data_IF_863123749638
#
_entry.id   IF_863123749638
#
_cell.length_a   1.000
_cell.length_b   1.000
_cell.length_c   1.000
_cell.angle_alpha   90.00
_cell.angle_beta   90.00
_cell.angle_gamma   90.00
#
_symmetry.space_group_name_H-M   'P 1'
#
loop_
_entity.id
_entity.type
_entity.pdbx_description
1 polymer ?
#
# COMPACT_ATOMS: atom_id res chain seq x y z
N UNK A 1 -0.51 -18.16 22.38
CA UNK A 1 -0.39 -19.60 22.53
C UNK A 1 -0.30 -20.44 21.85
N UNK A 2 1.06 -21.36 21.72
CA UNK A 2 1.40 -22.11 20.92
C UNK A 2 0.59 -23.46 20.98
N UNK A 3 -0.20 -24.14 20.51
CA UNK A 3 -0.59 -25.22 20.65
C UNK A 3 -0.17 -26.04 19.34
N UNK A 4 0.42 -27.54 19.80
CA UNK A 4 0.65 -28.45 18.83
C UNK A 4 -0.34 -29.81 19.04
N UNK A 5 -1.00 -30.04 17.96
CA UNK A 5 -1.54 -30.71 17.04
C UNK A 5 -0.67 -32.15 16.75
N UNK A 6 -1.34 -33.17 17.40
CA UNK A 6 -0.53 -34.44 16.64
C UNK A 6 -1.73 -34.75 15.28
N UNK A 7 -0.97 -34.96 14.02
CA UNK A 7 -2.80 -35.42 12.88
C UNK A 7 -2.38 -36.98 12.89
N UNK A 8 -2.96 -37.40 13.26
CA UNK A 8 -4.01 -39.19 13.45
C UNK A 8 -4.98 -38.65 12.33
N UNK A 9 -4.99 -39.71 11.71
CA UNK A 9 -6.39 -39.69 10.70
C UNK A 9 -7.46 -40.52 11.49
N UNK A 10 -8.79 -41.07 10.84
CA UNK A 10 -9.63 -42.22 11.24
C UNK A 10 -9.13 -43.60 11.10
N UNK A 11 -8.06 -43.55 10.49
CA UNK A 11 -7.51 -44.89 10.48
C UNK A 11 -5.99 -44.88 11.17
N UNK A 12 -6.09 -44.07 12.22
CA UNK A 12 -4.72 -44.26 12.94
C UNK A 12 -3.19 -43.83 12.39
N UNK A 13 -3.42 -43.13 11.12
CA UNK A 13 -1.95 -43.07 10.89
C UNK A 13 -2.02 -41.44 11.10
N UNK A 14 -0.79 -41.22 10.88
CA UNK A 14 -0.01 -40.25 10.91
C UNK A 14 0.41 -39.17 9.93
N UNK A 15 -1.05 -38.17 9.26
CA UNK A 15 -0.43 -37.76 8.32
C UNK A 15 -1.70 -36.11 8.50
N UNK A 16 -0.76 -35.23 8.36
CA UNK A 16 -0.96 -33.57 8.56
C UNK A 16 -1.85 -33.32 7.27
N UNK A 17 -1.64 -33.51 6.01
CA UNK A 17 -2.36 -33.26 4.67
C UNK A 17 -3.98 -34.13 5.28
N UNK A 18 -4.19 -34.84 5.08
CA UNK A 18 -5.88 -35.58 5.56
C UNK A 18 -6.43 -35.01 6.64
N UNK A 19 -5.55 -34.70 7.80
CA UNK A 19 -6.38 -34.03 8.84
C UNK A 19 -6.71 -32.33 8.29
N UNK A 20 -5.61 -31.82 8.30
CA UNK A 20 -5.58 -30.47 7.63
C UNK A 20 -6.07 -30.17 6.51
N UNK A 21 -6.92 -30.91 5.88
CA UNK A 21 -6.87 -30.38 4.51
C UNK A 21 -8.16 -28.71 4.45
N UNK A 22 -8.17 -28.35 3.02
CA UNK A 22 -8.52 -27.30 3.22
C UNK A 22 -9.88 -26.76 3.56
N UNK A 23 -10.98 -27.92 3.44
CA UNK A 23 -12.48 -27.88 3.84
C UNK A 23 -12.00 -28.03 5.56
N UNK A 24 -11.15 -28.95 6.48
CA UNK A 24 -11.07 -29.18 7.73
C UNK A 24 -10.83 -27.68 7.75
N UNK A 25 -10.06 -26.87 7.42
CA UNK A 25 -9.25 -25.41 7.59
C UNK A 25 -10.67 -24.13 7.87
N UNK A 26 -11.18 -24.08 6.70
CA UNK A 26 -12.73 -23.69 6.89
C UNK A 26 -13.45 -23.79 7.43
N UNK A 27 -14.04 -25.12 7.71
CA UNK A 27 -14.75 -25.64 9.11
C UNK A 27 -14.35 -24.75 10.49
N UNK A 28 -12.60 -24.94 10.72
CA UNK A 28 -12.21 -24.47 11.78
C UNK A 28 -12.31 -23.06 11.91
N UNK A 29 -12.35 -22.28 10.77
CA UNK A 29 -12.83 -20.67 10.53
C UNK A 29 -14.29 -20.90 11.20
N UNK A 30 -14.87 -21.32 10.72
CA UNK A 30 -16.54 -21.12 10.98
C UNK A 30 -17.10 -21.52 12.11
N UNK A 31 -16.80 -22.53 12.98
CA UNK A 31 -17.21 -23.34 13.81
C UNK A 31 -16.11 -22.94 15.36
N UNK A 32 -14.74 -22.44 15.14
CA UNK A 32 -13.92 -22.46 16.80
C UNK A 32 -14.72 -20.55 17.08
N UNK A 33 -15.01 -19.64 16.20
CA UNK A 33 -15.57 -18.37 16.29
C UNK A 33 -16.81 -18.92 17.45
N UNK A 34 -17.99 -19.45 16.97
CA UNK A 34 -18.86 -19.95 17.27
C UNK A 34 -18.75 -20.73 18.91
N UNK A 35 -18.11 -21.51 18.92
CA UNK A 35 -17.67 -22.21 19.59
C UNK A 35 -17.16 -21.32 21.11
N UNK A 36 -16.30 -20.03 20.88
CA UNK A 36 -15.81 -19.58 21.70
C UNK A 36 -16.94 -18.52 22.03
N UNK A 37 -17.85 -17.96 21.52
CA UNK A 37 -18.96 -17.05 21.60
C UNK A 37 -20.28 -17.77 22.41
N UNK A 38 -20.31 -18.99 22.18
CA UNK A 38 -20.76 -19.85 23.30
C UNK A 38 -20.57 -19.85 24.93
N UNK A 39 -19.28 -19.85 24.67
CA UNK A 39 -18.59 -19.94 26.13
C UNK A 39 -18.54 -18.61 26.80
N UNK A 40 -18.75 -16.93 26.31
CA UNK A 40 -18.88 -15.94 26.63
C UNK A 40 -17.56 -15.25 26.43
N UNK A 41 -16.55 -15.31 25.36
CA UNK A 41 -16.29 -14.93 24.79
C UNK A 41 -16.36 -13.89 23.08
N UNK A 42 -16.01 -12.60 23.74
CA UNK A 42 -16.85 -11.71 22.85
C UNK A 42 -16.10 -11.69 21.82
N UNK A 43 -16.03 -12.56 20.73
CA UNK A 43 -15.33 -12.44 18.89
C UNK A 43 -15.99 -12.90 17.66
N UNK A 44 -15.89 -12.44 16.74
CA UNK A 44 -16.68 -12.45 15.22
C UNK A 44 -15.58 -12.83 14.45
N UNK A 45 -15.57 -13.86 13.72
CA UNK A 45 -15.24 -14.38 12.56
C UNK A 45 -14.37 -13.65 11.47
N UNK A 46 -13.32 -13.55 11.20
CA UNK A 46 -12.17 -13.51 10.36
C UNK A 46 -13.16 -13.75 8.92
N UNK A 47 -12.96 -12.22 8.01
CA UNK A 47 -13.09 -12.03 6.32
C UNK A 47 -13.72 -13.23 5.55
N UNK A 48 -14.74 -13.68 5.61
CA UNK A 48 -14.47 -14.77 4.60
C UNK A 48 -14.27 -14.74 3.09
N UNK A 49 -13.58 -15.81 2.46
CA UNK A 49 -13.05 -15.76 1.84
C UNK A 49 -11.56 -14.13 1.42
N UNK A 50 -11.26 -13.95 2.49
CA UNK A 50 -10.42 -12.88 2.50
C UNK A 50 -9.15 -13.66 1.70
N UNK A 51 -8.90 -12.86 0.67
CA UNK A 51 -7.32 -13.00 0.19
C UNK A 51 -5.63 -12.46 0.76
N UNK A 52 -6.26 -12.07 2.40
CA UNK A 52 -5.35 -11.62 2.88
C UNK A 52 -3.69 -13.09 3.37
N UNK A 53 -2.85 -12.30 2.43
CA UNK A 53 -1.62 -13.36 2.89
C UNK A 53 -1.20 -13.15 4.27
N UNK A 54 -0.63 -14.40 4.69
CA UNK A 54 -0.32 -14.62 6.18
C UNK A 54 1.59 -14.04 6.04
N UNK A 55 1.04 -12.58 6.24
CA UNK A 55 2.28 -11.74 7.54
C UNK A 55 3.51 -12.80 7.93
N UNK A 56 5.10 -12.76 8.05
CA UNK A 56 5.49 -12.96 9.03
C UNK A 56 5.23 -11.69 9.81
N UNK A 57 5.62 -12.11 11.11
CA UNK A 57 5.79 -11.31 12.55
C UNK A 57 6.52 -9.66 11.96
N UNK A 58 7.63 -10.43 11.66
CA UNK A 58 8.74 -8.49 10.98
C UNK A 58 7.78 -7.95 10.11
N UNK A 59 7.53 -8.33 9.17
CA UNK A 59 6.55 -8.03 8.40
C UNK A 59 5.05 -7.35 8.24
N UNK A 60 4.44 -7.71 9.28
CA UNK A 60 2.94 -7.33 9.99
C UNK A 60 3.99 -6.20 10.99
N UNK A 61 4.63 -6.18 11.58
CA UNK A 61 5.21 -5.24 12.35
C UNK A 61 5.38 -3.62 11.30
N UNK A 62 6.42 -4.21 10.46
CA UNK A 62 6.59 -2.76 9.66
C UNK A 62 5.34 -2.06 8.81
N UNK A 63 4.38 -3.25 8.20
CA UNK A 63 3.21 -2.86 7.73
C UNK A 63 1.92 -1.71 8.51
N UNK A 64 2.75 -2.81 9.68
CA UNK A 64 1.32 -1.58 11.10
C UNK A 64 1.46 -0.10 11.47
N UNK A 65 3.33 -0.15 11.28
CA UNK A 65 4.25 1.34 11.75
C UNK A 65 4.08 1.93 10.61
N UNK A 66 4.33 1.44 9.35
CA UNK A 66 3.88 2.48 8.04
C UNK A 66 3.02 2.91 8.27
N UNK A 67 1.30 2.00 8.22
CA UNK A 67 0.45 2.42 8.07
C UNK A 67 -0.06 3.70 9.11
N UNK A 68 0.01 3.45 10.55
CA UNK A 68 0.08 4.13 11.51
C UNK A 68 1.25 5.73 11.24
N UNK A 69 1.90 5.72 10.69
CA UNK A 69 3.25 6.79 10.35
C UNK A 69 2.40 7.23 9.32
N UNK A 70 1.37 6.97 8.16
CA UNK A 70 0.58 7.46 7.17
C UNK A 70 -0.29 8.37 7.78
N UNK A 71 -1.03 7.63 8.84
CA UNK A 71 -2.38 8.07 8.86
C UNK A 71 -2.01 9.21 10.29
N UNK A 72 -0.59 9.38 11.12
CA UNK A 72 -0.56 10.37 12.03
C UNK A 72 -0.21 11.68 11.34
N UNK A 73 1.13 11.34 9.63
CA UNK A 73 1.03 12.42 8.37
C UNK A 73 0.25 13.15 8.48
N UNK A 74 -1.08 12.24 7.83
CA UNK A 74 -2.35 12.60 7.55
C UNK A 74 -3.32 13.16 8.06
N UNK A 75 -3.27 13.18 9.72
CA UNK A 75 -4.35 13.98 10.23
C UNK A 75 -3.40 14.99 10.80
N UNK A 76 -1.51 15.25 10.77
CA UNK A 76 -0.87 16.09 10.98
C UNK A 76 -1.79 17.22 9.76
N UNK A 77 -2.09 16.70 8.56
CA UNK A 77 -1.05 17.71 7.55
C UNK A 77 -2.84 18.05 7.44
N UNK A 78 -4.01 17.23 7.87
CA UNK A 78 -5.30 18.11 7.96
C UNK A 78 -5.30 18.97 9.19
N UNK A 79 -5.22 18.86 10.29
CA UNK A 79 -4.63 19.94 11.17
C UNK A 79 -3.82 21.08 10.65
N UNK A 80 -2.67 21.18 10.31
CA UNK A 80 -2.03 22.14 9.94
C UNK A 80 -2.65 22.92 9.01
N UNK A 81 -3.22 22.23 7.53
CA UNK A 81 -4.34 22.63 6.97
C UNK A 81 -5.54 23.57 8.00
N UNK A 82 -6.09 23.02 8.67
CA UNK A 82 -7.12 23.55 9.59
C UNK A 82 -6.60 24.88 10.39
N UNK A 83 -5.55 24.38 10.61
CA UNK A 83 -4.49 25.88 11.87
C UNK A 83 -4.33 26.88 10.97
N UNK A 84 -3.55 26.26 9.62
CA UNK A 84 -3.45 27.91 8.74
C UNK A 84 -4.64 28.60 8.15
N UNK A 85 -6.09 27.71 8.27
CA UNK A 85 -7.02 28.59 7.60
C UNK A 85 -7.69 29.17 9.41
N UNK A 86 -7.49 29.26 10.11
CA UNK A 86 -7.79 29.76 11.03
C UNK A 86 -6.82 30.86 11.55
N UNK A 87 -5.80 31.19 11.82
CA UNK A 87 -4.41 31.74 12.40
C UNK A 87 -3.77 32.88 12.00
N UNK A 88 -3.76 32.96 10.24
CA UNK A 88 -3.35 34.44 9.42
C UNK A 88 -4.64 34.82 10.18
N UNK A 89 -4.79 35.80 10.93
CA UNK A 89 -5.21 37.14 11.25
C UNK A 89 -4.27 38.18 9.82
N UNK A 90 -4.60 38.50 8.72
CA UNK A 90 -4.11 39.67 8.24
C UNK A 90 -3.00 40.41 9.01
N UNK A 91 -1.78 40.91 8.89
CA UNK A 91 -1.08 41.73 9.74
C UNK A 91 -1.58 42.64 8.63
N UNK A 92 -1.91 43.91 8.64
CA UNK A 92 -2.09 44.82 7.91
C UNK A 92 -0.81 45.60 8.28
N UNK A 93 0.44 45.88 7.08
CA UNK A 93 1.09 46.75 7.74
C UNK A 93 0.75 48.48 7.49
N UNK A 94 0.74 48.80 8.47
CA UNK A 94 0.15 49.76 9.29
C UNK A 94 1.05 51.00 8.17
N UNK A 95 2.16 50.67 8.00
CA UNK A 95 3.66 51.57 7.53
C UNK A 95 2.62 51.93 5.84
N UNK A 96 2.67 50.89 5.00
CA UNK A 96 2.36 51.02 4.20
C UNK A 96 0.79 51.46 2.96
N UNK A 97 0.03 52.10 4.24
CA UNK A 97 -0.96 52.65 4.03
C UNK A 97 -1.34 53.82 4.20
N UNK A 98 0.02 54.51 4.38
CA UNK A 98 -0.06 55.98 4.21
C UNK A 98 -1.07 57.14 5.40
N UNK A 99 -1.37 56.56 6.42
CA UNK A 99 -2.09 57.19 7.46
C UNK A 99 -1.67 58.48 7.93
N UNK A 100 -2.82 59.53 7.61
CA UNK A 100 -2.66 60.87 8.58
C UNK A 100 -3.64 61.14 9.32
N UNK A 101 -3.05 61.50 10.73
CA UNK A 101 -3.83 62.44 11.36
C UNK A 101 -4.94 63.47 11.01
N UNK A 102 -6.20 63.41 11.40
CA UNK A 102 -7.01 63.91 10.60
C UNK A 102 -7.09 65.53 12.00
N UNK A 103 -6.77 66.86 11.55
CA UNK A 103 -6.73 67.93 12.49
C UNK A 103 -7.41 68.61 12.53
N UNK A 104 -7.98 69.18 13.32
CA UNK A 104 -9.36 70.57 13.18
C UNK A 104 -8.07 71.54 13.82
N UNK A 105 -8.80 72.87 13.11
CA UNK A 105 -8.43 74.11 13.43
C UNK A 105 -9.10 74.68 15.01
N UNK A 106 -8.34 74.98 15.95
CA UNK A 106 -9.38 75.48 17.14
C UNK A 106 -8.58 76.49 17.59
N UNK A 107 -9.69 77.68 17.83
CA UNK A 107 -9.29 79.12 18.61
C UNK A 107 -8.61 78.90 19.65
N UNK A 108 -7.57 78.85 20.09
CA UNK A 108 -7.21 79.14 21.47
C UNK A 108 -6.32 80.32 21.64
N UNK A 109 -6.29 81.01 23.14
CA UNK A 109 -6.07 81.64 23.84
C UNK A 109 -4.29 81.67 23.11
N UNK A 110 -3.94 83.01 22.84
CA UNK A 110 -2.46 83.01 22.26
C UNK A 110 -1.62 83.64 23.30
N UNK A 111 -2.00 83.72 24.85
CA UNK A 111 -1.20 84.20 25.76
C UNK A 111 -1.09 85.46 25.02
N UNK A 112 -1.03 86.89 24.19
CA UNK A 112 -1.02 88.04 24.21
C UNK A 112 -2.02 88.75 24.65
N UNK A 113 -1.87 89.48 25.75
CA UNK A 113 -2.95 90.54 25.77
C UNK A 113 -2.30 92.10 25.73
N UNK A 114 -3.19 92.94 25.51
CA UNK A 114 -3.38 93.69 25.41
C UNK A 114 -4.46 94.75 26.71
N UNK A 115 -4.35 95.73 27.25
CA UNK A 115 -5.03 96.60 28.29
C UNK A 115 -4.29 96.55 29.67
N UNK A 116 -4.81 97.32 30.56
CA UNK A 116 -4.72 97.09 32.48
C UNK A 116 -5.27 96.94 33.10
N UNK A 117 -5.66 96.15 34.49
CA UNK A 117 -6.35 95.58 34.78
C UNK A 117 -7.47 94.88 34.36
N UNK A 118 -8.51 95.59 34.56
CA UNK A 118 -9.95 94.40 34.16
C UNK A 118 -10.29 94.82 33.26
N UNK A 119 -9.23 95.77 32.02
CA UNK A 119 -9.85 95.81 30.94
C UNK A 119 -8.64 94.65 29.81
N UNK A 120 -8.44 93.82 30.21
CA UNK A 120 -7.40 92.60 29.62
C UNK A 120 -8.20 92.32 28.43
N UNK A 121 -7.64 92.01 27.07
CA UNK A 121 -8.55 91.73 26.16
C UNK A 121 -7.18 90.51 25.64
N UNK A 122 -7.17 89.26 25.49
CA UNK A 122 -6.73 88.12 25.06
C UNK A 122 -6.42 87.59 24.01
N UNK A 123 -6.03 87.57 23.09
CA UNK A 123 -6.26 87.34 21.53
C UNK A 123 -5.67 86.04 20.82
N UNK A 124 -7.02 85.52 20.35
CA UNK A 124 -7.02 84.52 20.13
C UNK A 124 -6.34 84.00 18.91
N UNK A 125 -5.05 82.64 18.62
CA UNK A 125 -4.73 82.03 17.73
C UNK A 125 -5.33 80.94 17.12
N UNK A 126 -5.00 80.19 16.07
CA UNK A 126 -5.45 79.11 15.78
C UNK A 126 -4.50 78.00 15.37
N UNK A 127 -4.65 77.21 16.66
CA UNK A 127 -4.08 75.83 16.71
C UNK A 127 -4.47 74.18 16.19
N UNK A 128 -3.53 73.82 15.24
CA UNK A 128 -4.03 72.63 14.87
C UNK A 128 -4.28 71.33 15.43
N UNK A 129 -5.57 70.72 16.33
CA UNK A 129 -5.18 70.06 17.43
C UNK A 129 -6.18 68.82 16.35
N UNK A 130 -5.20 67.40 17.07
CA UNK A 130 -5.56 66.28 16.57
C UNK A 130 -7.00 65.66 17.16
N UNK A 131 -7.81 65.29 15.71
CA UNK A 131 -9.14 64.85 16.11
C UNK A 131 -9.03 63.46 16.80
N UNK A 132 -7.82 62.72 16.78
CA UNK A 132 -8.29 61.29 17.37
C UNK A 132 -9.05 60.42 15.97
N UNK A 133 -9.09 61.03 15.24
CA UNK A 133 -9.36 59.66 13.49
C UNK A 133 -8.17 60.07 12.73
N UNK A 134 -7.99 58.92 11.87
CA UNK A 134 -6.85 58.64 11.47
C UNK A 134 -7.55 58.72 9.38
N UNK A 135 -7.22 59.26 8.37
CA UNK A 135 -7.26 59.52 7.31
C UNK A 135 -6.29 58.89 5.86
N UNK A 136 -6.92 57.78 5.44
CA UNK A 136 -6.37 56.82 4.33
C UNK A 136 -6.81 57.46 2.54
N UNK A 137 -5.21 57.52 1.99
CA UNK A 137 -5.87 57.09 0.77
C UNK A 137 -6.97 56.16 -0.13
N UNK A 138 -8.05 56.92 -0.69
CA UNK A 138 -8.70 56.13 -1.38
C UNK A 138 -8.83 54.93 -1.69
N UNK A 139 -7.49 55.18 -2.88
CA UNK A 139 -6.55 54.13 -3.91
C UNK A 139 -6.13 52.76 -2.64
N UNK A 140 -5.52 53.10 -2.11
CA UNK A 140 -5.14 52.19 -0.67
C UNK A 140 -6.08 51.27 -0.12
N UNK A 141 -6.99 52.13 0.16
CA UNK A 141 -8.22 51.80 0.87
C UNK A 141 -8.66 50.28 -0.17
N UNK A 142 -9.08 51.37 -1.13
CA UNK A 142 -9.82 50.38 -2.25
C UNK A 142 -8.55 48.86 -2.48
N UNK A 143 -7.25 48.91 -2.48
CA UNK A 143 -6.71 48.24 -2.25
C UNK A 143 -6.66 46.86 -1.46
N UNK A 144 -6.85 47.17 -0.45
CA UNK A 144 -7.06 46.61 0.99
C UNK A 144 -8.18 45.72 0.90
N UNK A 145 -9.39 46.35 0.58
CA UNK A 145 -10.68 46.19 0.27
C UNK A 145 -10.47 44.98 -0.60
N UNK A 146 -10.04 45.18 -1.87
CA UNK A 146 -10.01 44.06 -2.93
C UNK A 146 -8.76 42.67 -2.25
N UNK A 147 -7.31 43.31 -1.75
CA UNK A 147 -6.84 42.50 -1.24
C UNK A 147 -7.31 40.99 -0.16
N UNK A 148 -8.27 41.82 0.90
CA UNK A 148 -9.25 40.90 2.01
C UNK A 148 -10.70 39.80 1.21
N UNK A 149 -10.81 40.79 0.24
CA UNK A 149 -11.86 40.20 -0.93
C UNK A 149 -11.16 38.42 -1.54
N UNK A 150 -10.02 39.38 -1.84
CA UNK A 150 -9.35 37.90 -2.71
C UNK A 150 -9.09 36.54 -1.52
N UNK A 151 -8.60 37.29 -0.77
CA UNK A 151 -7.93 35.86 0.75
C UNK A 151 -9.14 35.52 0.93
N UNK A 152 -10.47 35.69 1.14
CA UNK A 152 -11.68 35.83 1.60
C UNK A 152 -11.86 34.16 0.74
N UNK A 153 -12.52 34.88 -0.56
CA UNK A 153 -12.26 33.82 -2.00
C UNK A 153 -11.22 33.01 -2.26
N UNK A 154 -10.29 33.24 -1.71
CA UNK A 154 -9.31 31.74 -1.88
C UNK A 154 -9.75 30.59 -0.67
N UNK A 155 -9.39 31.58 0.87
CA UNK A 155 -10.02 30.58 1.57
C UNK A 155 -11.37 29.66 1.22
N UNK A 156 -12.34 30.25 1.06
CA UNK A 156 -13.49 29.44 0.59
C UNK A 156 -13.42 28.45 -0.68
N UNK A 157 -12.37 28.70 -1.90
CA UNK A 157 -12.31 27.92 -2.57
C UNK A 157 -11.04 26.70 -1.63
N UNK A 158 -10.53 26.83 -1.06
CA UNK A 158 -9.58 25.95 -0.29
C UNK A 158 -10.55 24.84 0.73
N UNK A 159 -11.50 25.69 1.35
CA UNK A 159 -12.25 24.55 1.77
C UNK A 159 -13.01 23.63 1.38
N UNK A 160 -13.27 24.70 0.13
CA UNK A 160 -14.23 23.32 -0.96
C UNK A 160 -13.84 22.16 -1.14
N UNK A 161 -12.27 22.36 -1.89
CA UNK A 161 -11.52 21.62 -1.99
C UNK A 161 -11.47 20.61 -1.24
N UNK A 162 -10.52 20.79 0.11
CA UNK A 162 -10.64 20.07 1.21
C UNK A 162 -11.78 19.08 1.29
N UNK A 163 -13.23 19.52 1.48
CA UNK A 163 -14.35 18.88 1.16
C UNK A 163 -14.98 17.90 0.83
N UNK A 164 -14.21 18.53 -0.82
CA UNK A 164 -14.81 17.69 -1.77
C UNK A 164 -14.37 16.82 -2.48
N UNK A 165 -12.84 17.88 -3.25
CA UNK A 165 -11.91 16.96 -4.08
C UNK A 165 -10.78 16.16 -3.30
N UNK A 166 -10.84 16.38 -2.41
CA UNK A 166 -9.61 15.47 -1.89
C UNK A 166 -10.33 14.82 -1.27
N UNK A 167 -11.62 14.28 -0.31
CA UNK A 167 -12.09 12.99 0.02
C UNK A 167 -12.65 12.37 -1.43
N UNK A 168 -12.84 12.78 -2.24
CA UNK A 168 -13.11 12.01 -3.84
C UNK A 168 -11.51 10.90 -4.57
N UNK A 169 -10.55 12.27 -4.26
CA UNK A 169 -9.42 12.07 -4.52
C UNK A 169 -9.09 10.86 -3.76
N UNK A 170 -9.29 10.70 -2.32
CA UNK A 170 -8.76 9.68 -1.71
C UNK A 170 -9.69 8.21 -1.82
N UNK A 171 -11.38 8.39 -1.82
CA UNK A 171 -11.69 7.44 -2.52
C UNK A 171 -11.26 6.32 -3.55
N UNK A 172 -10.95 7.52 -4.94
CA UNK A 172 -10.48 6.67 -5.93
C UNK A 172 -9.44 5.98 -5.76
N UNK A 173 -8.12 6.73 -5.09
CA UNK A 173 -7.25 6.29 -4.33
C UNK A 173 -7.24 4.68 -3.81
N UNK A 174 -8.10 4.82 -2.84
CA UNK A 174 -8.61 3.67 -1.88
C UNK A 174 -9.16 2.25 -3.36
N UNK A 175 -9.90 2.84 -4.23
CA UNK A 175 -10.20 1.72 -4.55
C UNK A 175 -9.69 1.05 -5.85
N UNK A 176 -8.35 2.41 -6.20
CA UNK A 176 -7.60 1.24 -7.10
C UNK A 176 -6.54 0.51 -6.76
N UNK A 177 -6.33 1.03 -5.12
CA UNK A 177 -5.31 -0.06 -4.34
C UNK A 177 -6.56 -1.40 -4.16
N UNK A 178 -7.53 -1.48 -3.82
CA UNK A 178 -7.85 -2.26 -4.00
C UNK A 178 -8.23 -3.23 -5.27
N UNK A 179 -8.34 -2.68 -6.48
CA UNK A 179 -7.96 -3.39 -7.28
C UNK A 179 -7.02 -4.31 -7.77
N UNK A 180 -5.86 -3.43 -7.09
CA UNK A 180 -4.38 -3.84 -7.35
C UNK A 180 -4.24 -5.31 -6.51
N UNK A 181 -4.82 -4.92 -5.58
CA UNK A 181 -4.29 -6.03 -4.85
C UNK A 181 -5.31 -7.55 -4.94
N UNK A 182 -6.22 -7.09 -5.12
CA UNK A 182 -7.11 -8.40 -5.73
C UNK A 182 -6.61 -9.15 -7.10
N UNK A 183 -6.08 -8.18 -8.53
CA UNK A 183 -4.90 -8.51 -9.37
C UNK A 183 -3.73 -9.28 -8.86
N UNK A 184 -2.88 -9.05 -7.70
CA UNK A 184 -2.37 -9.32 -7.18
C UNK A 184 -2.56 -10.54 -6.85
N UNK A 185 -3.83 -11.18 -5.80
CA UNK A 185 -4.01 -12.34 -5.20
C UNK A 185 -4.51 -13.61 -6.47
N UNK A 186 -4.72 -12.50 -7.64
CA UNK A 186 -5.26 -13.77 -8.53
C UNK A 186 -3.90 -14.19 -9.32
N UNK A 187 -3.16 -13.12 -9.38
CA UNK A 187 -1.99 -13.90 -9.65
C UNK A 187 -0.83 -14.71 -9.03
N UNK A 188 -1.02 -14.42 -7.85
CA UNK A 188 -0.53 -15.46 -6.43
C UNK A 188 -1.12 -17.05 -6.51
N UNK A 189 -2.66 -16.91 -6.63
CA UNK A 189 -3.59 -18.46 -6.96
C UNK A 189 -3.09 -19.03 -8.21
N UNK A 190 -2.87 -18.20 -9.01
CA UNK A 190 -2.20 -18.79 -10.32
C UNK A 190 -0.58 -19.52 -10.59
N UNK A 191 -0.23 -18.69 -9.93
CA UNK A 191 1.48 -19.11 -9.55
C UNK A 191 1.67 -20.25 -8.81
N UNK A 192 0.56 -20.27 -7.18
CA UNK A 192 0.21 -21.28 -6.55
C UNK A 192 0.03 -22.74 -7.35
N UNK A 193 -1.30 -22.41 -8.05
CA UNK A 193 -1.27 -23.55 -8.72
C UNK A 193 -0.53 -24.20 -9.80
N UNK A 194 0.20 -23.51 -10.54
CA UNK A 194 1.14 -23.84 -11.30
C UNK A 194 2.49 -24.67 -10.96
N UNK A 195 2.70 -24.09 -9.34
CA UNK A 195 3.45 -24.66 -8.55
C UNK A 195 3.04 -26.30 -8.49
N UNK A 196 1.92 -26.18 -7.78
CA UNK A 196 1.44 -27.69 -7.29
C UNK A 196 1.61 -28.72 -8.75
N UNK A 197 0.83 -28.07 -9.91
CA UNK A 197 1.09 -28.53 -11.32
C UNK A 197 2.26 -29.13 -12.07
N UNK A 198 3.37 -28.50 -11.48
CA UNK A 198 5.02 -28.76 -11.43
C UNK A 198 4.91 -29.42 -10.52
N UNK A 199 4.93 -29.81 -9.65
CA UNK A 199 5.21 -30.81 -8.15
C UNK A 199 4.56 -32.60 -9.10
N UNK A 200 3.37 -32.31 -9.45
CA UNK A 200 2.61 -33.20 -9.97
C UNK A 200 3.36 -34.29 -11.10
N UNK A 201 3.73 -33.04 -11.82
CA UNK A 201 4.64 -33.23 -13.26
C UNK A 201 5.45 -33.99 -12.97
N UNK A 202 6.28 -33.69 -11.96
CA UNK A 202 7.65 -34.22 -11.54
C UNK A 202 7.51 -35.33 -10.57
N UNK A 203 6.26 -35.69 -9.93
CA UNK A 203 6.28 -37.08 -9.27
C UNK A 203 5.88 -37.93 -10.37
N UNK A 204 5.01 -37.43 -11.30
CA UNK A 204 4.76 -38.29 -12.62
C UNK A 204 6.01 -38.62 -13.47
N UNK A 205 6.68 -37.52 -13.87
CA UNK A 205 8.31 -37.90 -14.49
C UNK A 205 8.98 -38.87 -13.41
N UNK A 206 9.32 -38.92 -12.56
CA UNK A 206 9.76 -39.63 -11.68
C UNK A 206 9.30 -40.92 -10.92
N UNK A 207 8.37 -41.59 -11.58
CA UNK A 207 7.32 -42.40 -11.56
C UNK A 207 7.92 -43.03 -12.45
N UNK A 208 7.59 -42.64 -13.77
CA UNK A 208 7.95 -43.11 -15.19
C UNK A 208 9.19 -43.79 -15.72
N UNK A 209 10.26 -42.60 -14.81
CA UNK A 209 11.34 -42.75 -15.01
C UNK A 209 11.80 -44.10 -14.27
N UNK A 210 11.54 -44.64 -12.88
CA UNK A 210 11.54 -45.95 -11.99
C UNK A 210 10.53 -46.90 -13.10
N UNK A 211 9.63 -46.89 -13.34
CA UNK A 211 8.73 -47.89 -14.27
C UNK A 211 9.71 -48.40 -15.70
N UNK A 212 10.01 -47.44 -16.23
CA UNK A 212 11.55 -47.59 -17.59
C UNK A 212 12.36 -48.49 -16.58
N UNK A 213 13.24 -48.19 -15.92
CA UNK A 213 14.36 -48.82 -15.15
C UNK A 213 13.85 -50.18 -15.16
N UNK A 214 12.35 -50.22 -14.39
CA UNK A 214 12.30 -51.15 -14.10
C UNK A 214 11.78 -52.38 -15.14
N UNK A 215 11.23 -51.95 -16.22
CA UNK A 215 11.47 -52.77 -17.59
C UNK A 215 12.53 -53.01 -18.46
N UNK A 216 13.53 -52.38 -17.87
CA UNK A 216 15.21 -52.55 -18.29
C UNK A 216 15.35 -53.79 -17.22
N UNK A 217 15.48 -53.50 -16.18
CA UNK A 217 15.71 -54.98 -15.69
C UNK A 217 15.36 -55.81 -15.69
N UNK A 218 13.87 -55.98 -15.95
CA UNK A 218 13.14 -57.23 -16.36
C UNK A 218 13.57 -57.87 -17.34
N UNK A 219 13.75 -56.63 -18.51
CA UNK A 219 13.99 -57.38 -19.82
C UNK A 219 15.58 -58.05 -19.77
N UNK A 220 16.08 -57.41 -18.87
CA UNK A 220 17.90 -57.68 -19.34
C UNK A 220 17.69 -59.45 -18.56
N UNK A 221 16.84 -59.26 -17.14
CA UNK A 221 17.20 -60.36 -16.45
C UNK A 221 15.79 -61.61 -17.29
N UNK A 222 15.36 -61.36 -18.19
CA UNK A 222 13.97 -62.47 -18.68
C UNK A 222 15.57 -62.85 -20.10
N UNK A 223 16.08 -62.33 -20.75
CA UNK A 223 17.15 -62.99 -21.60
C UNK A 223 18.32 -63.37 -21.44
N UNK A 224 18.32 -62.97 -20.29
CA UNK A 224 19.62 -63.86 -19.31
C UNK A 224 19.34 -65.02 -19.24
N UNK A 225 18.10 -65.34 -18.71
CA UNK A 225 17.58 -66.84 -17.98
C UNK A 225 16.83 -67.17 -19.26
N UNK A 226 16.37 -66.81 -20.65
CA UNK A 226 15.43 -67.53 -21.02
C UNK A 226 16.04 -67.89 -22.75
N UNK A 227 17.19 -67.11 -22.78
CA UNK A 227 18.15 -67.33 -24.46
C UNK A 227 19.21 -67.84 -24.02
N UNK A 228 19.70 -67.48 -22.61
CA UNK A 228 21.68 -67.88 -22.47
C UNK A 228 22.30 -66.27 -23.38
N UNK A 229 21.72 -65.37 -23.27
CA UNK A 229 22.56 -64.28 -23.66
C UNK A 229 23.04 -63.56 -22.63
N UNK A 230 24.68 -62.69 -23.34
CA UNK A 230 25.08 -62.33 -22.22
C UNK A 230 24.63 -60.53 -21.82
N UNK A 231 24.89 -60.46 -20.65
CA UNK A 231 24.35 -58.47 -19.87
C UNK A 231 24.99 -57.65 -21.90
N UNK A 232 25.75 -57.69 -21.94
CA UNK A 232 26.59 -57.00 -23.24
C UNK A 232 25.37 -57.01 -24.73
N UNK A 233 25.13 -58.15 -25.01
CA UNK A 233 24.28 -58.29 -26.16
C UNK A 233 23.27 -58.46 -25.72
N UNK A 234 22.34 -57.90 -24.92
CA UNK A 234 21.28 -57.64 -24.17
C UNK A 234 21.58 -56.12 -24.63
N UNK A 235 22.30 -55.25 -23.80
CA UNK A 235 22.56 -54.16 -23.50
C UNK A 235 22.84 -53.66 -25.70
N UNK A 236 23.26 -53.75 -26.19
CA UNK A 236 23.31 -53.71 -27.98
C UNK A 236 22.10 -53.94 -28.60
N UNK A 237 21.56 -54.87 -28.63
CA UNK A 237 19.73 -55.25 -28.84
C UNK A 237 18.79 -54.04 -28.04
N UNK A 238 18.82 -54.00 -26.91
CA UNK A 238 18.19 -52.95 -26.19
C UNK A 238 18.33 -51.39 -26.74
N UNK A 239 19.81 -51.10 -26.66
CA UNK A 239 20.22 -49.65 -27.54
C UNK A 239 19.68 -49.55 -29.13
N UNK A 240 19.51 -50.37 -29.65
CA UNK A 240 19.37 -50.66 -30.98
C UNK A 240 17.65 -50.44 -30.86
N UNK A 241 17.07 -50.93 -30.08
CA UNK A 241 15.41 -50.29 -29.78
C UNK A 241 15.00 -49.00 -29.36
N UNK A 242 15.95 -48.46 -28.19
CA UNK A 242 15.87 -46.92 -28.02
C UNK A 242 15.95 -46.03 -29.41
N UNK A 243 17.36 -46.46 -29.90
CA UNK A 243 17.47 -45.45 -31.11
C UNK A 243 16.16 -45.52 -32.16
N UNK A 244 15.72 -47.04 -32.39
CA UNK A 244 14.11 -46.90 -32.94
C UNK A 244 13.44 -46.37 -32.40
N UNK A 245 12.86 -46.06 -30.95
CA UNK A 245 11.95 -45.22 -30.06
C UNK A 245 12.27 -43.78 -29.95
N UNK A 246 13.63 -43.47 -30.59
CA UNK A 246 14.16 -42.09 -30.60
C UNK A 246 13.38 -41.59 -31.92
N UNK A 247 13.73 -41.78 -33.08
CA UNK A 247 13.75 -42.23 -34.35
C UNK A 247 11.58 -41.33 -34.38
N UNK A 248 10.95 -42.26 -33.83
CA UNK A 248 9.71 -42.68 -33.62
C UNK A 248 9.21 -40.77 -32.53
N UNK A 249 9.89 -40.91 -31.55
CA UNK A 249 9.87 -39.76 -30.66
C UNK A 249 10.55 -38.55 -30.96
N UNK A 250 10.83 -38.44 -32.09
CA UNK A 250 11.63 -37.22 -32.99
C UNK A 250 10.65 -35.81 -32.79
N UNK A 251 11.12 -34.77 -32.28
CA UNK A 251 10.23 -33.51 -31.82
C UNK A 251 9.32 -33.53 -31.04
N UNK A 252 9.34 -34.86 -29.90
CA UNK A 252 8.44 -34.94 -28.61
C UNK A 252 9.38 -33.87 -27.74
N UNK A 253 8.48 -33.91 -26.39
CA UNK A 253 9.07 -33.39 -25.21
C UNK A 253 10.45 -33.58 -24.76
N UNK A 254 10.77 -34.33 -24.69
CA UNK A 254 11.62 -35.61 -24.34
C UNK A 254 13.09 -34.55 -24.79
N UNK A 255 12.81 -34.55 -26.49
CA UNK A 255 14.25 -33.57 -27.00
C UNK A 255 14.49 -32.39 -26.83
N UNK A 256 13.05 -31.50 -26.18
CA UNK A 256 13.06 -30.31 -25.91
C UNK A 256 13.42 -29.96 -24.80
N UNK A 257 13.23 -30.72 -23.57
CA UNK A 257 13.56 -30.80 -22.65
C UNK A 257 15.36 -30.89 -22.33
N UNK A 258 15.54 -32.44 -22.78
CA UNK A 258 17.17 -32.66 -22.93
C UNK A 258 18.28 -31.17 -23.82
N UNK A 259 17.02 -30.35 -24.61
CA UNK A 259 18.31 -29.49 -25.16
C UNK A 259 18.33 -27.94 -24.39
N UNK A 260 17.09 -27.91 -23.10
CA UNK A 260 17.29 -26.85 -22.51
C UNK A 260 17.83 -26.83 -21.40
N UNK A 261 17.67 -28.09 -20.70
CA UNK A 261 19.03 -28.74 -19.95
C UNK A 261 20.46 -29.00 -20.16
N UNK A 262 20.54 -29.32 -21.12
CA UNK A 262 22.03 -28.47 -21.77
C UNK A 262 22.55 -27.39 -21.79
N UNK A 263 21.58 -26.82 -22.73
CA UNK A 263 21.60 -24.94 -22.47
C UNK A 263 22.00 -24.52 -21.10
N UNK A 264 20.92 -24.56 -20.11
CA UNK A 264 21.47 -24.09 -18.66
C UNK A 264 22.35 -24.73 -17.95
N UNK A 265 22.93 -26.08 -18.34
CA UNK A 265 24.24 -26.20 -17.72
C UNK A 265 25.36 -25.69 -18.40
N UNK A 266 25.80 -25.12 -19.55
CA UNK A 266 26.12 -24.92 -20.44
C UNK A 266 26.56 -23.32 -20.17
N UNK A 267 25.68 -22.81 -19.95
CA UNK A 267 25.37 -21.37 -18.85
C UNK A 267 25.81 -21.23 -17.75
N UNK A 268 25.51 -21.88 -16.85
CA UNK A 268 26.52 -22.07 -15.31
C UNK A 268 27.69 -22.20 -15.42
N UNK A 269 28.18 -23.49 -16.18
CA UNK A 269 29.76 -23.84 -16.41
C UNK A 269 30.29 -22.51 -16.96
N UNK A 270 29.63 -22.05 -18.05
CA UNK A 270 30.17 -20.33 -18.28
C UNK A 270 30.32 -19.19 -17.24
N UNK A 271 29.48 -19.23 -15.82
CA UNK A 271 29.52 -18.72 -15.07
C UNK A 271 30.11 -18.62 -13.78
N UNK A 272 31.16 -19.82 -13.93
CA UNK A 272 31.72 -20.19 -13.17
C UNK A 272 33.19 -19.62 -13.67
#
# INVERSE_FOLDING_TARGET
MHLGIVPFNDEYKLSAKTVFNRQALQAVQDELPTYLQERGFNLERGEKGSERKNLTVPEYKKAKDELKEMTTTLEQRKSEVLALSKDKRPIIDKEALDLKDETKTVKVPSGETIGIGKLRHEFMKNEEQKTGNVIIPKDKLNTLIQGYEDLYNSNERLKKYAETDLPKRIKYVTEKYKETVRDFNDLADRYNNNLEKIDSLEKENNSLKNEIKGIYRGFTAFFEKSKGVTAEQVKTLVGGVVDKVKEFVKGGEFEKIHRNETKTRDRDELSR
#
